data_IF_587998287772
#
_entry.id   IF_587998287772
#
_cell.length_a   1.000
_cell.length_b   1.000
_cell.length_c   1.000
_cell.angle_alpha   90.00
_cell.angle_beta   90.00
_cell.angle_gamma   90.00
#
_symmetry.space_group_name_H-M   'P 1'
#
loop_
_entity.id
_entity.type
_entity.pdbx_description
1 polymer ?
#
# COMPACT_ATOMS: atom_id res chain seq x y z
N UNK A 1 -6.07 -21.65 12.02
CA UNK A 1 -6.01 -20.94 13.01
C UNK A 1 -6.60 -19.96 13.18
N UNK A 2 -8.34 -20.16 13.49
CA UNK A 2 -9.13 -19.09 13.47
C UNK A 2 -8.64 -17.87 13.85
N UNK A 3 -9.22 -17.11 13.23
CA UNK A 3 -8.93 -15.55 13.19
C UNK A 3 -9.84 -14.87 14.79
N UNK A 4 -9.10 -14.05 15.47
CA UNK A 4 -9.88 -13.18 16.69
C UNK A 4 -11.18 -12.82 16.43
N UNK A 5 -11.85 -12.53 15.22
CA UNK A 5 -12.94 -11.71 14.45
C UNK A 5 -14.54 -12.52 15.01
N UNK A 6 -14.09 -14.00 14.38
CA UNK A 6 -14.85 -15.22 14.66
C UNK A 6 -15.30 -14.88 16.17
N UNK A 7 -14.43 -14.89 16.83
CA UNK A 7 -14.63 -15.23 18.33
C UNK A 7 -14.86 -13.83 19.30
N UNK A 8 -14.87 -12.69 18.45
CA UNK A 8 -15.53 -11.78 19.31
C UNK A 8 -17.12 -11.45 18.54
N UNK A 9 -17.35 -12.15 17.65
CA UNK A 9 -18.53 -12.58 17.40
C UNK A 9 -19.39 -13.03 17.47
N UNK A 10 -18.89 -14.30 17.83
CA UNK A 10 -19.07 -15.41 18.32
C UNK A 10 -19.98 -15.10 20.19
N UNK A 11 -18.96 -14.38 20.70
CA UNK A 11 -19.57 -13.65 21.82
C UNK A 11 -20.60 -13.58 21.96
N UNK A 12 -20.49 -12.18 20.99
CA UNK A 12 -21.03 -11.78 20.88
C UNK A 12 -22.77 -12.03 20.84
N UNK A 13 -22.84 -12.70 19.77
CA UNK A 13 -23.91 -13.53 19.55
C UNK A 13 -24.74 -14.40 21.02
N UNK A 14 -23.16 -14.72 21.54
CA UNK A 14 -24.03 -15.95 22.22
C UNK A 14 -24.63 -14.76 23.91
N UNK A 15 -23.92 -13.70 24.54
CA UNK A 15 -24.87 -12.61 24.73
C UNK A 15 -25.90 -12.34 24.76
N UNK A 16 -26.08 -11.71 23.39
CA UNK A 16 -27.54 -11.21 22.82
C UNK A 16 -28.31 -12.50 23.16
N UNK A 17 -28.37 -13.43 23.07
CA UNK A 17 -28.90 -14.66 23.04
C UNK A 17 -29.40 -15.02 24.35
N UNK A 18 -28.84 -14.87 25.66
CA UNK A 18 -28.58 -14.56 27.00
C UNK A 18 -29.67 -13.71 27.18
N UNK A 19 -29.27 -12.66 27.07
CA UNK A 19 -30.08 -11.41 26.92
C UNK A 19 -30.96 -11.31 26.60
N UNK A 20 -31.69 -12.15 25.44
CA UNK A 20 -33.45 -12.32 25.21
C UNK A 20 -33.84 -13.61 25.67
N UNK A 21 -33.41 -14.50 26.04
CA UNK A 21 -33.53 -16.03 27.51
C UNK A 21 -33.96 -15.40 28.66
N UNK A 22 -33.12 -14.52 29.32
CA UNK A 22 -32.92 -13.65 30.46
C UNK A 22 -34.39 -12.69 30.41
N UNK A 23 -34.44 -11.98 29.30
CA UNK A 23 -35.35 -11.03 29.53
C UNK A 23 -37.41 -11.74 29.56
N UNK A 24 -37.07 -13.05 28.66
CA UNK A 24 -38.19 -13.78 28.46
C UNK A 24 -38.24 -14.82 29.55
N UNK A 25 -37.17 -15.05 30.21
CA UNK A 25 -37.57 -15.53 31.68
C UNK A 25 -37.86 -14.46 33.13
N UNK A 26 -37.50 -13.26 32.75
CA UNK A 26 -38.08 -12.34 33.62
C UNK A 26 -39.33 -11.75 33.58
N UNK A 27 -39.71 -11.70 32.02
CA UNK A 27 -41.39 -11.70 32.19
C UNK A 27 -42.29 -12.92 32.31
N UNK A 28 -41.65 -13.94 32.55
CA UNK A 28 -42.76 -15.34 32.91
C UNK A 28 -42.14 -15.03 34.41
N UNK A 29 -41.36 -14.79 35.70
CA UNK A 29 -41.40 -14.99 36.89
C UNK A 29 -42.51 -13.81 36.95
N UNK A 30 -42.47 -12.45 36.15
CA UNK A 30 -43.51 -11.64 36.79
C UNK A 30 -45.04 -12.26 36.40
N UNK A 31 -45.22 -12.48 35.66
CA UNK A 31 -46.76 -13.65 35.00
C UNK A 31 -46.65 -14.11 36.35
N UNK A 32 -46.00 -14.75 36.92
CA UNK A 32 -45.89 -15.99 37.93
C UNK A 32 -46.32 -15.63 39.31
N UNK A 33 -45.59 -13.90 39.39
CA UNK A 33 -46.03 -12.99 40.47
C UNK A 33 -47.24 -12.76 40.44
N UNK A 34 -47.70 -12.37 39.08
CA UNK A 34 -49.48 -12.19 39.18
C UNK A 34 -50.31 -12.64 39.17
N UNK A 35 -50.07 -14.23 38.94
CA UNK A 35 -50.88 -15.17 39.12
C UNK A 35 -50.88 -16.23 40.76
N UNK A 36 -49.52 -15.68 41.82
CA UNK A 36 -49.87 -16.25 42.91
C UNK A 36 -51.06 -15.93 43.34
N UNK A 37 -51.37 -17.33 43.96
CA UNK A 37 -52.42 -16.91 44.75
C UNK A 37 -52.45 -16.86 46.72
N UNK A 38 -50.92 -17.34 46.58
CA UNK A 38 -50.81 -16.92 48.09
C UNK A 38 -49.78 -16.00 48.46
N UNK A 39 -49.60 -15.68 49.32
CA UNK A 39 -48.66 -14.18 49.67
C UNK A 39 -47.02 -15.01 49.61
N UNK A 40 -47.02 -15.96 50.08
CA UNK A 40 -45.54 -16.95 50.16
C UNK A 40 -45.07 -17.10 48.73
N UNK A 41 -46.11 -17.95 47.51
CA UNK A 41 -45.48 -18.29 46.17
C UNK A 41 -45.21 -17.08 45.10
N UNK A 42 -46.08 -15.59 46.06
CA UNK A 42 -45.65 -14.28 45.30
C UNK A 42 -44.37 -14.02 45.80
N UNK A 43 -44.24 -13.76 47.22
CA UNK A 43 -42.50 -13.56 47.37
C UNK A 43 -41.68 -14.17 46.83
N UNK A 44 -41.75 -15.35 46.70
CA UNK A 44 -40.69 -16.50 46.13
C UNK A 44 -40.42 -15.75 44.47
N UNK A 45 -41.32 -15.90 43.49
CA UNK A 45 -41.65 -15.07 42.18
C UNK A 45 -40.93 -13.76 42.25
N UNK A 46 -41.32 -13.04 43.29
CA UNK A 46 -41.06 -11.44 42.80
C UNK A 46 -39.34 -11.50 43.24
N UNK A 47 -38.33 -12.50 44.11
CA UNK A 47 -37.03 -12.58 44.23
C UNK A 47 -36.52 -13.43 43.14
N UNK A 48 -37.41 -13.92 42.58
CA UNK A 48 -36.97 -14.86 40.78
C UNK A 48 -36.45 -13.56 40.11
N UNK A 49 -37.94 -13.10 40.07
CA UNK A 49 -37.62 -11.90 38.97
C UNK A 49 -36.81 -10.82 38.97
N UNK A 50 -36.66 -10.12 40.09
CA UNK A 50 -35.73 -9.36 40.60
C UNK A 50 -34.24 -9.95 40.41
N UNK A 51 -33.73 -10.77 40.72
CA UNK A 51 -33.07 -11.63 40.82
C UNK A 51 -32.26 -12.08 39.00
N UNK A 52 -33.03 -12.48 38.08
CA UNK A 52 -32.92 -12.29 36.70
C UNK A 52 -33.15 -10.75 36.10
N UNK A 53 -34.03 -9.68 36.14
CA UNK A 53 -33.97 -8.65 36.01
C UNK A 53 -32.55 -7.78 36.06
N UNK A 54 -32.03 -8.15 37.68
CA UNK A 54 -30.42 -7.92 37.44
C UNK A 54 -29.33 -8.29 36.39
N UNK A 55 -29.38 -9.94 36.83
CA UNK A 55 -28.42 -10.37 35.72
C UNK A 55 -28.40 -9.50 34.04
N UNK A 56 -30.28 -9.61 33.61
CA UNK A 56 -30.54 -8.99 32.16
C UNK A 56 -29.44 -7.65 32.67
N UNK A 57 -29.89 -6.69 33.62
CA UNK A 57 -29.51 -5.47 33.15
C UNK A 57 -27.67 -5.83 32.88
N UNK A 58 -27.28 -6.50 34.17
CA UNK A 58 -25.62 -6.45 33.77
C UNK A 58 -25.53 -7.21 32.32
N UNK A 59 -25.99 -7.88 31.39
CA UNK A 59 -25.77 -8.46 29.89
C UNK A 59 -25.99 -6.88 29.28
N UNK A 60 -27.30 -6.43 29.29
CA UNK A 60 -27.22 -5.09 28.24
C UNK A 60 -25.92 -3.96 29.08
N UNK A 61 -25.38 -3.86 29.86
CA UNK A 61 -24.84 -2.96 30.05
C UNK A 61 -23.46 -3.48 30.00
N UNK A 62 -23.21 -4.72 29.43
CA UNK A 62 -21.82 -5.04 29.02
C UNK A 62 -22.02 -5.59 27.49
N UNK A 63 -22.77 -5.86 26.92
CA UNK A 63 -23.43 -5.11 25.47
C UNK A 63 -22.84 -3.77 24.80
N UNK A 64 -23.75 -2.90 25.87
CA UNK A 64 -23.23 -1.58 25.61
C UNK A 64 -21.92 -1.17 25.92
N UNK A 65 -21.30 -1.56 26.47
CA UNK A 65 -19.64 -1.57 26.45
C UNK A 65 -18.97 -1.54 25.42
N UNK A 66 -19.45 -3.18 25.05
CA UNK A 66 -18.28 -3.65 24.02
C UNK A 66 -18.65 -2.89 22.36
N UNK A 67 -20.04 -2.19 21.99
CA UNK A 67 -19.71 -1.82 21.24
C UNK A 67 -19.73 -0.66 21.36
N UNK A 68 -19.36 -0.08 22.50
CA UNK A 68 -18.70 1.34 22.70
C UNK A 68 -16.96 1.42 22.48
N UNK A 69 -16.50 0.27 22.69
CA UNK A 69 -15.08 -0.45 22.92
C UNK A 69 -14.66 -0.82 21.20
N UNK A 70 -15.51 -1.21 20.74
CA UNK A 70 -15.39 -1.24 19.18
C UNK A 70 -15.51 -0.24 18.06
N UNK A 71 -16.45 0.93 18.56
CA UNK A 71 -16.80 1.99 18.08
C UNK A 71 -15.30 2.92 18.37
N UNK A 72 -14.44 2.49 19.11
CA UNK A 72 -13.11 3.22 19.54
C UNK A 72 -12.11 2.84 18.95
N UNK A 73 -11.87 1.67 19.13
CA UNK A 73 -10.98 0.48 18.08
C UNK A 73 -11.03 0.94 16.56
N UNK A 74 -12.41 1.27 16.17
CA UNK A 74 -12.50 1.54 14.70
C UNK A 74 -11.94 2.71 14.51
N UNK A 75 -12.26 3.78 15.11
CA UNK A 75 -11.71 5.62 15.01
C UNK A 75 -10.36 5.33 15.42
N UNK A 76 -9.90 4.11 16.40
CA UNK A 76 -8.17 4.57 16.32
C UNK A 76 -7.58 3.86 15.33
N UNK A 77 -8.13 2.78 14.31
CA UNK A 77 -7.81 2.32 13.49
C UNK A 77 -7.52 3.18 12.22
N UNK A 78 -8.68 4.50 12.17
CA UNK A 78 -8.83 4.60 11.10
C UNK A 78 -7.84 5.87 11.06
N UNK A 79 -7.96 6.96 12.41
CA UNK A 79 -6.73 7.36 12.57
C UNK A 79 -5.21 7.50 12.38
N UNK A 80 -4.93 5.60 12.78
CA UNK A 80 -3.78 5.16 12.49
C UNK A 80 -3.59 4.76 10.90
N UNK A 81 -4.89 4.49 10.38
CA UNK A 81 -4.24 4.67 9.10
C UNK A 81 -3.98 6.24 8.21
N UNK A 82 -4.81 6.84 8.46
CA UNK A 82 -4.49 8.29 8.70
C UNK A 82 -3.19 8.90 8.42
N UNK A 83 -2.32 8.57 9.72
CA UNK A 83 -1.62 8.78 10.30
C UNK A 83 -0.06 8.21 9.22
N UNK A 84 -0.17 6.81 9.10
CA UNK A 84 0.76 6.45 7.64
C UNK A 84 1.21 7.44 6.93
N UNK A 85 2.40 7.78 6.97
CA UNK A 85 2.48 8.76 5.77
C UNK A 85 2.65 7.81 4.33
N UNK A 86 2.25 8.34 2.96
CA UNK A 86 2.27 7.51 2.16
C UNK A 86 3.72 7.19 1.96
N UNK A 87 3.90 5.72 1.59
CA UNK A 87 5.53 4.97 1.11
C UNK A 87 6.09 5.77 0.17
N UNK A 88 6.74 6.72 0.72
CA UNK A 88 7.54 7.27 -0.79
C UNK A 88 8.26 6.09 -1.15
N UNK A 89 8.09 6.67 -3.13
CA UNK A 89 8.80 5.55 -3.89
C UNK A 89 10.39 5.67 -3.45
N UNK A 90 10.23 4.18 -4.04
CA UNK A 90 11.78 3.94 -3.67
C UNK A 90 12.34 4.77 -4.70
N UNK A 91 14.25 4.87 -4.89
CA UNK A 91 14.32 5.33 -6.22
C UNK A 91 14.36 4.50 -7.18
N UNK A 92 14.33 3.32 -7.26
CA UNK A 92 14.31 2.11 -8.34
C UNK A 92 12.51 2.01 -8.75
N UNK A 93 11.46 2.28 -7.73
CA UNK A 93 10.34 2.69 -8.32
C UNK A 93 10.35 4.07 -9.37
N UNK A 94 11.13 4.88 -8.88
CA UNK A 94 10.63 6.56 -9.50
C UNK A 94 11.86 6.43 -11.09
N UNK A 95 12.74 5.61 -10.99
CA UNK A 95 13.54 5.08 -12.09
C UNK A 95 12.77 4.04 -13.14
N UNK A 96 12.18 3.13 -12.63
CA UNK A 96 10.96 2.52 -13.60
C UNK A 96 10.28 3.03 -14.17
N UNK A 97 9.66 4.18 -13.60
CA UNK A 97 8.40 5.00 -13.60
C UNK A 97 8.71 5.95 -14.82
N UNK A 98 10.13 6.70 -14.61
CA UNK A 98 10.79 7.66 -15.50
C UNK A 98 10.82 6.77 -17.07
N UNK A 99 11.79 5.53 -17.18
CA UNK A 99 11.73 4.74 -17.89
C UNK A 99 10.70 4.35 -18.88
N UNK A 100 9.32 3.69 -18.22
CA UNK A 100 7.85 3.42 -19.12
C UNK A 100 7.48 4.44 -19.61
N UNK A 101 7.59 6.35 -18.79
CA UNK A 101 6.86 7.13 -19.15
C UNK A 101 7.71 7.45 -20.75
N UNK A 102 9.40 7.55 -21.06
CA UNK A 102 10.52 7.54 -22.01
C UNK A 102 10.14 6.64 -23.10
N UNK A 103 9.45 5.36 -22.67
CA UNK A 103 9.49 4.41 -23.81
C UNK A 103 8.04 4.73 -24.44
N UNK A 104 7.02 5.07 -23.59
CA UNK A 104 5.96 5.10 -24.05
C UNK A 104 5.55 6.73 -24.78
N UNK A 105 6.65 7.76 -24.34
CA UNK A 105 6.27 8.82 -25.09
C UNK A 105 7.12 8.96 -26.32
N UNK A 106 8.40 8.28 -26.45
CA UNK A 106 9.20 7.98 -27.52
C UNK A 106 8.97 7.34 -28.63
N UNK A 107 8.05 6.64 -28.00
CA UNK A 107 6.91 5.62 -28.98
C UNK A 107 5.90 6.73 -29.71
N UNK A 108 5.72 7.67 -28.93
CA UNK A 108 4.13 8.08 -29.77
C UNK A 108 4.76 9.35 -30.61
N UNK A 109 6.23 9.94 -30.36
CA UNK A 109 7.14 10.87 -30.64
C UNK A 109 7.19 10.22 -32.56
N UNK A 110 7.19 9.23 -32.64
CA UNK A 110 8.40 8.35 -33.89
C UNK A 110 7.24 8.46 -34.77
N UNK A 111 6.28 7.80 -33.80
CA UNK A 111 4.39 7.74 -35.20
C UNK A 111 4.13 9.01 -35.40
N UNK A 112 4.01 10.09 -34.63
CA UNK A 112 3.42 11.20 -35.25
C UNK A 112 4.41 12.58 -35.56
N UNK A 113 6.01 11.98 -35.72
CA UNK A 113 6.79 12.71 -36.03
C UNK A 113 6.99 12.70 -37.33
N UNK A 114 6.77 13.76 -38.53
CA UNK A 114 6.72 14.11 -39.99
C UNK A 114 8.84 13.85 -40.24
N UNK A 115 8.99 14.26 -39.85
CA UNK A 115 10.73 14.25 -39.91
C UNK A 115 12.02 13.95 -38.89
N UNK A 116 12.66 13.64 -38.92
CA UNK A 116 14.25 13.29 -37.85
C UNK A 116 14.48 14.83 -37.01
N UNK A 117 14.49 16.06 -37.62
CA UNK A 117 14.72 17.29 -36.45
C UNK A 117 13.35 16.91 -35.76
N UNK A 118 12.14 17.34 -36.15
CA UNK A 118 10.98 17.24 -35.43
C UNK A 118 11.07 16.30 -34.22
N UNK A 119 11.57 15.19 -34.38
CA UNK A 119 11.51 14.07 -33.20
C UNK A 119 12.37 14.48 -32.52
N UNK A 120 13.77 14.95 -32.86
CA UNK A 120 15.09 15.32 -32.16
C UNK A 120 14.56 16.25 -31.02
N UNK A 121 13.52 16.80 -31.76
CA UNK A 121 13.14 18.23 -30.87
C UNK A 121 12.26 18.29 -29.68
N UNK A 122 11.42 17.17 -30.09
CA UNK A 122 10.54 16.80 -29.10
C UNK A 122 11.10 15.62 -27.92
N UNK A 123 12.39 14.64 -28.25
CA UNK A 123 12.68 14.40 -27.58
C UNK A 123 13.96 15.01 -26.50
N UNK A 124 14.58 15.96 -26.77
CA UNK A 124 14.73 17.44 -25.71
C UNK A 124 14.11 17.62 -24.98
N UNK A 125 12.79 17.92 -25.95
CA UNK A 125 11.81 18.43 -25.00
C UNK A 125 10.80 17.45 -23.65
N UNK A 126 10.41 16.49 -23.70
CA UNK A 126 10.50 14.85 -23.45
C UNK A 126 11.62 15.00 -22.13
N UNK A 127 12.76 14.69 -22.35
CA UNK A 127 14.35 14.53 -21.21
C UNK A 127 13.46 15.69 -20.15
N UNK A 128 13.57 17.59 -20.85
CA UNK A 128 13.47 18.48 -19.93
C UNK A 128 11.88 18.13 -19.20
N UNK A 129 11.45 17.34 -19.68
CA UNK A 129 9.81 17.50 -18.80
C UNK A 129 10.01 16.18 -17.42
N UNK A 130 11.26 15.15 -17.99
CA UNK A 130 11.41 13.80 -17.34
C UNK A 130 11.97 14.49 -15.63
N UNK A 131 13.30 15.51 -16.30
CA UNK A 131 13.95 16.01 -15.27
C UNK A 131 12.89 16.94 -14.29
N UNK A 132 12.41 17.69 -14.80
CA UNK A 132 11.20 18.48 -14.05
C UNK A 132 10.35 17.49 -13.87
N UNK A 133 9.57 16.56 -13.74
CA UNK A 133 9.48 15.58 -13.51
C UNK A 133 9.67 14.90 -12.00
N UNK A 134 11.40 14.59 -12.23
CA UNK A 134 11.91 13.49 -11.22
C UNK A 134 12.28 15.05 -9.62
N UNK A 135 12.25 16.09 -10.10
CA UNK A 135 12.83 17.64 -9.19
C UNK A 135 11.64 17.52 -8.43
N UNK A 136 10.46 17.51 -8.77
CA UNK A 136 8.82 16.94 -8.25
C UNK A 136 8.93 16.44 -7.07
N UNK A 137 9.40 14.83 -6.90
CA UNK A 137 9.50 14.13 -5.91
C UNK A 137 7.70 13.60 -5.91
N UNK A 138 7.09 14.20 -7.21
CA UNK A 138 5.81 13.41 -7.07
C UNK A 138 5.44 12.38 -8.36
N UNK A 139 6.47 12.14 -8.89
CA UNK A 139 6.66 11.32 -10.27
C UNK A 139 5.46 9.78 -10.35
N UNK A 140 5.23 9.13 -8.97
CA UNK A 140 4.61 8.19 -8.81
C UNK A 140 3.13 8.63 -8.01
N UNK A 141 2.81 9.37 -8.15
CA UNK A 141 1.31 9.99 -7.43
C UNK A 141 0.07 9.97 -8.66
N UNK A 142 0.78 10.37 -9.28
CA UNK A 142 -0.22 10.41 -10.84
C UNK A 142 -0.45 9.27 -11.53
N UNK A 143 -1.25 8.37 -12.47
CA UNK A 143 -1.40 7.31 -12.92
C UNK A 143 -0.85 7.65 -14.06
N UNK A 144 0.08 6.06 -14.85
CA UNK A 144 0.86 6.13 -15.86
C UNK A 144 0.46 6.89 -16.48
N UNK A 145 -0.57 6.31 -17.32
CA UNK A 145 -1.66 7.18 -18.64
C UNK A 145 -1.80 8.10 -18.51
N UNK A 146 -2.06 9.03 -17.63
CA UNK A 146 -2.26 10.27 -16.99
C UNK A 146 -0.70 10.66 -17.15
N UNK A 147 -0.09 10.22 -16.92
CA UNK A 147 1.07 11.34 -17.09
C UNK A 147 1.44 11.53 -18.43
N UNK A 148 1.95 10.24 -19.25
CA UNK A 148 2.24 10.02 -20.31
C UNK A 148 1.24 11.09 -21.23
N UNK A 149 -0.33 11.19 -21.40
CA UNK A 149 -1.03 12.33 -21.70
C UNK A 149 -1.05 13.42 -21.49
N UNK A 150 -0.46 13.52 -19.97
CA UNK A 150 -0.32 15.40 -19.95
C UNK A 150 1.16 15.57 -20.14
N UNK A 151 1.95 14.64 -20.60
CA UNK A 151 3.22 14.70 -21.52
C UNK A 151 3.38 15.03 -23.15
N UNK A 152 2.35 14.12 -23.57
CA UNK A 152 2.21 14.28 -24.89
C UNK A 152 1.50 15.68 -24.92
N UNK A 153 0.58 15.98 -24.72
CA UNK A 153 -0.43 17.39 -24.57
C UNK A 153 0.49 18.48 -24.34
N UNK A 154 1.46 18.58 -23.58
CA UNK A 154 2.68 19.81 -23.02
C UNK A 154 3.64 19.99 -24.42
N UNK A 155 3.59 18.83 -25.26
CA UNK A 155 4.24 18.79 -26.35
C UNK A 155 3.52 18.78 -27.51
N UNK A 156 2.39 18.85 -27.76
CA UNK A 156 1.73 19.40 -29.17
C UNK A 156 1.14 18.27 -29.44
N UNK A 157 1.78 16.76 -29.35
CA UNK A 157 1.38 15.77 -29.61
C UNK A 157 -0.32 15.22 -29.42
N UNK A 158 -0.57 14.58 -30.57
CA UNK A 158 -2.30 14.28 -30.81
C UNK A 158 -2.57 13.35 -29.01
N UNK A 159 -3.88 13.89 -28.59
CA UNK A 159 -4.37 12.98 -27.15
C UNK A 159 -4.59 11.54 -27.53
N UNK A 160 -5.23 10.90 -28.73
CA UNK A 160 -5.52 9.43 -28.86
C UNK A 160 -4.33 9.11 -29.36
N UNK A 161 -2.91 9.60 -30.01
CA UNK A 161 -2.17 8.85 -29.74
C UNK A 161 -1.24 8.60 -28.38
N UNK A 162 -1.67 9.25 -27.38
CA UNK A 162 -1.41 9.23 -26.40
C UNK A 162 -1.86 7.83 -25.37
N UNK A 163 -3.19 8.29 -25.21
CA UNK A 163 -4.19 7.32 -24.77
C UNK A 163 -4.14 5.77 -25.94
N UNK A 164 -3.46 5.30 -26.72
CA UNK A 164 -3.34 4.20 -27.63
C UNK A 164 -1.77 3.84 -27.66
N UNK A 165 -1.09 4.36 -27.01
CA UNK A 165 0.52 4.63 -26.82
C UNK A 165 0.92 2.80 -26.86
N UNK A 166 0.08 2.08 -26.29
CA UNK A 166 0.25 0.54 -26.00
C UNK A 166 0.32 -0.23 -27.39
N UNK A 167 -0.59 0.47 -28.48
CA UNK A 167 -0.70 -0.14 -29.52
C UNK A 167 0.03 -0.06 -30.92
N UNK A 168 0.77 1.49 -30.60
CA UNK A 168 1.38 1.79 -31.30
C UNK A 168 2.77 0.90 -31.75
N UNK A 169 3.72 0.90 -32.84
CA UNK A 169 4.40 0.09 -32.97
C UNK A 169 5.89 0.42 -32.24
N UNK A 170 6.51 -0.74 -31.54
CA UNK A 170 7.67 -0.15 -31.26
C UNK A 170 8.96 0.11 -32.17
N UNK A 171 9.46 2.09 -31.88
CA UNK A 171 10.63 2.49 -32.66
C UNK A 171 11.35 1.66 -32.91
N UNK A 172 12.27 1.49 -34.55
CA UNK A 172 13.41 0.89 -34.62
C UNK A 172 14.79 1.02 -33.98
N UNK A 173 15.46 0.30 -33.17
CA UNK A 173 16.58 0.75 -32.57
C UNK A 173 17.43 1.64 -33.53
N UNK A 174 17.86 2.44 -32.68
CA UNK A 174 18.64 3.18 -33.43
C UNK A 174 20.29 2.58 -34.18
N UNK A 175 19.99 2.50 -36.04
CA UNK A 175 21.16 2.04 -36.34
C UNK A 175 22.79 2.26 -35.54
N UNK A 176 23.29 1.17 -34.92
CA UNK A 176 24.48 1.40 -34.19
C UNK A 176 25.17 2.27 -35.73
N UNK A 177 26.08 3.15 -35.29
CA UNK A 177 27.02 3.50 -36.34
C UNK A 177 27.88 2.95 -37.06
N UNK A 178 27.21 2.32 -37.93
CA UNK A 178 28.17 1.56 -38.84
C UNK A 178 29.98 2.03 -38.23
N UNK A 179 30.55 0.91 -37.73
CA UNK A 179 31.74 0.63 -37.32
C UNK A 179 32.78 0.78 -38.86
N UNK A 180 32.72 2.09 -39.06
CA UNK A 180 33.94 2.18 -40.33
C UNK A 180 35.20 1.89 -39.70
N UNK A 181 35.74 0.71 -39.48
CA UNK A 181 36.86 0.15 -38.97
C UNK A 181 38.00 1.25 -39.46
N UNK A 182 38.72 1.86 -38.35
CA UNK A 182 40.20 2.11 -38.57
C UNK A 182 40.62 1.20 -37.75
N UNK A 183 41.06 -0.16 -38.49
CA UNK A 183 42.25 -0.72 -38.13
C UNK A 183 43.67 0.44 -38.26
N UNK A 184 44.01 0.19 -37.13
CA UNK A 184 45.34 0.55 -36.94
C UNK A 184 45.91 -0.22 -35.54
N UNK A 185 46.14 -1.68 -35.87
CA UNK A 185 46.75 -2.40 -34.63
C UNK A 185 48.41 -1.64 -34.35
N UNK A 186 48.68 -1.55 -33.16
CA UNK A 186 50.27 -2.06 -32.94
C UNK A 186 49.78 -2.73 -31.36
N UNK A 187 50.50 -3.02 -30.53
CA UNK A 187 50.79 -4.81 -29.78
C UNK A 187 50.81 -4.00 -28.06
N UNK A 188 50.99 -4.46 -27.04
CA UNK A 188 50.93 -4.09 -25.66
C UNK A 188 52.87 -3.84 -25.46
N UNK A 189 53.61 -3.31 -25.06
CA UNK A 189 54.80 -3.63 -24.55
C UNK A 189 55.29 -3.76 -23.14
N UNK A 190 55.25 -4.54 -22.72
CA UNK A 190 55.29 -5.01 -21.25
C UNK A 190 56.70 -4.40 -20.36
N UNK A 191 56.62 -3.82 -19.45
CA UNK A 191 57.69 -4.25 -18.49
C UNK A 191 57.24 -3.42 -17.29
N UNK A 192 58.01 -3.62 -16.19
CA UNK A 192 58.42 -4.70 -15.14
C UNK A 192 57.93 -4.26 -13.60
N UNK A 193 56.84 -5.36 -12.85
CA UNK A 193 57.15 -5.31 -11.65
C UNK A 193 58.47 -5.20 -10.62
N UNK A 194 58.68 -4.64 -9.65
CA UNK A 194 60.13 -4.93 -8.29
C UNK A 194 59.44 -5.71 -8.12
N UNK A 195 60.80 -5.91 -7.41
CA UNK A 195 60.66 -7.75 -6.82
C UNK A 195 60.43 -7.68 -5.29
N UNK A 196 59.90 -8.58 -4.96
CA UNK A 196 59.87 -9.36 -3.31
C UNK A 196 61.13 -9.31 -2.86
N UNK A 197 61.39 -8.58 -1.66
CA UNK A 197 62.30 -8.92 -0.73
C UNK A 197 62.03 -8.80 0.67
N UNK A 198 61.24 -10.06 1.18
CA UNK A 198 62.01 -10.79 2.28
C UNK A 198 61.78 -9.59 3.70
N UNK A 199 60.81 -10.23 4.73
CA UNK A 199 60.92 -10.85 6.26
C UNK A 199 61.45 -9.84 7.12
N UNK A 200 59.88 -10.10 8.19
CA UNK A 200 60.51 -10.57 8.69
C UNK A 200 59.01 -10.82 9.69
N UNK A 201 58.96 -11.53 10.53
CA UNK A 201 57.75 -12.34 11.11
C UNK A 201 57.55 -11.97 12.66
N UNK A 202 56.76 -12.03 13.01
CA UNK A 202 56.17 -11.42 14.26
C UNK A 202 56.53 -11.75 16.11
N UNK A 203 56.50 -10.77 16.83
CA UNK A 203 56.02 -11.52 18.29
C UNK A 203 55.37 -10.29 18.89
N UNK A 204 54.74 -10.92 20.17
CA UNK A 204 53.83 -10.22 21.05
C UNK A 204 54.21 -9.71 22.26
N UNK A 205 53.78 -9.21 23.11
CA UNK A 205 53.87 -8.40 23.91
C UNK A 205 53.12 -7.26 25.25
N UNK A 206 51.93 -7.44 25.65
CA UNK A 206 52.10 -7.79 27.17
C UNK A 206 52.10 -6.57 27.80
N UNK A 207 50.79 -6.30 28.64
CA UNK A 207 50.61 -6.37 29.79
C UNK A 207 50.99 -4.99 30.36
N UNK A 208 50.45 -3.66 30.45
CA UNK A 208 49.59 -3.12 31.81
C UNK A 208 48.48 -2.52 32.59
#
# INVERSE_FOLDING_TARGET
MSTPPDMAERHARVLARLTELGLALAEQQFADAQAAETPAERIEAVKAFHTVSRSVRQCVALEARLARQQAQDAREAERAQAAVPPKKPSVLEISRRITAVRDAVTRVIWHEAEDDDTAAWLEEMLEAGLDRAVSRDDVCAEPLDDHIARLCLQMGLPEDAAHNWRDLPEPPEPDEPDDCGDDDDDPPDAAPSPPDALAREPEPQSSA
#
